data_IF_344518382470
#
_entry.id   IF_344518382470
#
_cell.length_a   1.000
_cell.length_b   1.000
_cell.length_c   1.000
_cell.angle_alpha   90.00
_cell.angle_beta   90.00
_cell.angle_gamma   90.00
#
_symmetry.space_group_name_H-M   'P 1'
#
loop_
_entity.id
_entity.type
_entity.pdbx_description
1 polymer ?
#
# COMPACT_ATOMS: atom_id res chain seq x y z
N UNK A 1 -10.71 10.21 36.48
CA UNK A 1 -12.02 10.63 37.26
C UNK A 1 -11.23 10.55 38.78
N UNK A 2 -12.27 12.01 39.28
CA UNK A 2 -11.88 12.17 40.68
C UNK A 2 -12.94 11.60 41.51
N UNK A 3 -12.93 11.38 42.97
CA UNK A 3 -14.32 11.32 43.66
C UNK A 3 -14.77 12.63 44.29
N UNK A 4 -15.92 13.21 44.45
CA UNK A 4 -16.25 14.53 44.87
C UNK A 4 -16.53 13.86 46.09
N UNK A 5 -16.26 15.25 47.49
CA UNK A 5 -17.02 15.62 48.08
C UNK A 5 -16.82 17.23 48.67
N UNK A 6 -17.94 17.01 48.77
CA UNK A 6 -18.06 18.42 49.01
C UNK A 6 -18.45 18.63 50.69
N UNK A 7 -18.00 19.28 51.74
CA UNK A 7 -18.48 19.64 52.77
C UNK A 7 -19.23 20.71 52.31
N UNK A 8 -20.62 20.58 53.33
CA UNK A 8 -21.42 21.72 53.16
C UNK A 8 -21.14 22.10 55.07
N UNK A 9 -20.59 22.96 55.20
CA UNK A 9 -20.44 23.28 56.96
C UNK A 9 -21.37 23.98 57.20
N UNK A 10 -22.39 22.98 57.71
CA UNK A 10 -23.16 23.32 58.58
C UNK A 10 -24.09 21.97 59.82
N UNK A 11 -23.95 21.99 60.48
CA UNK A 11 -24.01 21.20 61.50
C UNK A 11 -24.08 19.40 61.24
N UNK A 12 -23.04 18.61 61.48
CA UNK A 12 -23.23 17.48 61.70
C UNK A 12 -23.42 16.56 60.05
N UNK A 13 -23.91 16.75 59.01
CA UNK A 13 -24.22 15.69 58.04
C UNK A 13 -23.26 15.84 57.03
N UNK A 14 -22.52 14.61 56.45
CA UNK A 14 -21.34 15.01 55.47
C UNK A 14 -22.24 15.21 54.08
N UNK A 15 -22.69 16.02 53.24
CA UNK A 15 -23.54 15.70 52.33
C UNK A 15 -22.69 15.30 50.88
N UNK A 16 -22.17 13.83 50.78
CA UNK A 16 -21.92 13.94 49.37
C UNK A 16 -22.59 13.73 48.41
N UNK A 17 -22.46 14.66 46.99
CA UNK A 17 -22.71 14.68 45.81
C UNK A 17 -22.63 13.01 45.47
N UNK A 18 -24.18 12.57 44.71
CA UNK A 18 -23.82 11.39 44.26
C UNK A 18 -23.99 12.02 42.27
N UNK A 19 -22.84 12.24 41.34
CA UNK A 19 -23.12 12.23 40.22
C UNK A 19 -22.82 10.91 39.18
N UNK A 20 -22.47 10.13 39.44
CA UNK A 20 -22.51 9.09 38.78
C UNK A 20 -20.99 8.93 38.14
N UNK A 21 -19.84 9.84 38.84
CA UNK A 21 -19.35 10.36 37.84
C UNK A 21 -18.85 10.88 36.88
N UNK A 22 -20.01 11.57 36.76
CA UNK A 22 -20.71 12.67 35.07
C UNK A 22 -20.55 14.05 35.83
N UNK A 23 -20.33 13.92 36.52
CA UNK A 23 -20.33 15.70 37.12
C UNK A 23 -18.95 16.01 37.54
N UNK A 24 -18.38 17.11 37.26
CA UNK A 24 -17.14 17.97 38.04
C UNK A 24 -17.45 18.28 39.52
N UNK A 25 -18.81 18.84 39.53
CA UNK A 25 -19.06 19.73 40.78
C UNK A 25 -20.51 20.19 40.88
N UNK A 26 -20.54 20.60 42.07
CA UNK A 26 -22.08 20.29 42.53
C UNK A 26 -22.36 21.62 42.89
N UNK A 27 -23.64 22.03 42.59
CA UNK A 27 -24.51 22.94 43.65
C UNK A 27 -25.41 23.24 43.98
N UNK A 28 -25.47 24.03 44.98
CA UNK A 28 -26.91 24.27 46.42
C UNK A 28 -27.60 25.01 45.41
N UNK A 29 -29.06 24.27 44.88
CA UNK A 29 -30.24 24.97 44.11
C UNK A 29 -31.51 24.58 44.86
N UNK A 30 -32.10 25.68 45.22
CA UNK A 30 -33.17 25.40 46.16
C UNK A 30 -33.31 24.70 47.73
N UNK A 31 -32.20 24.52 47.88
CA UNK A 31 -32.32 23.68 49.22
C UNK A 31 -31.62 21.90 48.88
N UNK A 32 -31.45 22.11 47.69
CA UNK A 32 -31.00 20.51 47.41
C UNK A 32 -29.67 20.48 46.10
N UNK A 33 -28.63 19.64 46.64
CA UNK A 33 -27.47 19.63 45.80
C UNK A 33 -27.64 18.84 44.49
N UNK A 34 -27.72 19.68 43.78
CA UNK A 34 -27.27 19.54 42.12
C UNK A 34 -26.05 19.19 41.36
N UNK A 35 -25.66 18.06 40.75
CA UNK A 35 -24.42 17.75 39.75
C UNK A 35 -24.32 18.75 38.57
N UNK A 36 -23.62 19.93 38.21
CA UNK A 36 -23.15 20.12 37.30
C UNK A 36 -22.80 19.01 35.97
N UNK A 37 -24.03 18.48 35.15
CA UNK A 37 -23.68 17.32 34.41
C UNK A 37 -23.01 17.13 33.44
N UNK A 38 -21.75 16.69 32.97
CA UNK A 38 -20.93 16.46 31.58
C UNK A 38 -20.95 14.98 31.39
N UNK A 39 -20.10 14.64 30.14
CA UNK A 39 -20.42 13.55 29.43
C UNK A 39 -21.92 13.20 28.67
N UNK A 40 -22.65 14.43 28.28
CA UNK A 40 -23.58 14.36 27.75
C UNK A 40 -24.66 13.82 28.57
N UNK A 41 -24.93 13.39 29.77
CA UNK A 41 -25.96 13.24 30.98
C UNK A 41 -26.55 14.19 31.66
N UNK A 42 -27.46 14.35 31.91
CA UNK A 42 -29.00 15.17 32.43
C UNK A 42 -28.92 14.30 33.51
N UNK A 43 -29.86 15.09 34.84
CA UNK A 43 -31.04 14.84 35.67
C UNK A 43 -30.07 14.92 37.04
N UNK A 44 -31.10 14.95 38.12
CA UNK A 44 -30.24 15.29 39.38
C UNK A 44 -28.96 14.83 39.77
N UNK A 45 -28.75 13.44 39.12
CA UNK A 45 -27.60 12.84 39.85
C UNK A 45 -26.68 12.23 38.48
N UNK A 46 -26.85 13.00 37.31
CA UNK A 46 -26.75 12.09 35.61
C UNK A 46 -27.30 11.14 35.60
N UNK A 47 -27.74 10.51 36.08
CA UNK A 47 -28.37 9.68 35.60
C UNK A 47 -28.89 9.00 34.02
N UNK A 48 -29.08 10.00 33.42
CA UNK A 48 -29.51 9.42 31.86
C UNK A 48 -29.08 10.36 30.81
N UNK A 49 -29.04 10.25 29.83
CA UNK A 49 -28.50 11.24 28.60
C UNK A 49 -29.51 12.48 28.73
N UNK A 50 -28.73 13.54 27.77
CA UNK A 50 -29.29 14.65 27.87
C UNK A 50 -30.01 14.31 26.57
N UNK A 51 -31.56 15.32 25.77
CA UNK A 51 -32.05 14.84 24.73
C UNK A 51 -31.39 15.16 23.57
N UNK A 52 -31.05 13.97 22.20
CA UNK A 52 -30.53 14.08 21.20
C UNK A 52 -29.11 13.24 21.69
N UNK A 53 -28.89 12.40 22.28
CA UNK A 53 -28.13 11.86 22.78
C UNK A 53 -28.32 10.35 23.61
N UNK A 54 -28.05 9.33 23.31
CA UNK A 54 -28.55 7.39 23.46
C UNK A 54 -27.34 7.05 23.54
N UNK A 55 -27.40 5.90 25.00
CA UNK A 55 -26.24 4.68 25.37
C UNK A 55 -27.11 3.75 24.82
N UNK A 56 -26.43 2.42 24.38
CA UNK A 56 -26.92 1.33 24.37
C UNK A 56 -27.52 1.33 25.65
N UNK A 57 -26.84 0.79 26.72
CA UNK A 57 -27.26 0.99 28.16
C UNK A 57 -26.47 2.01 28.86
N UNK A 58 -26.82 2.79 29.85
CA UNK A 58 -26.48 3.90 30.37
C UNK A 58 -25.42 3.21 31.63
N UNK A 59 -24.13 3.53 31.54
CA UNK A 59 -23.59 3.37 32.38
C UNK A 59 -22.68 4.60 33.58
N UNK A 60 -22.37 4.70 34.71
CA UNK A 60 -21.89 5.38 35.33
C UNK A 60 -20.15 6.02 34.75
N UNK A 61 -19.43 6.54 35.27
CA UNK A 61 -18.55 6.73 34.35
C UNK A 61 -17.33 5.26 35.67
N UNK A 62 -16.43 5.29 34.99
CA UNK A 62 -15.60 4.10 35.76
C UNK A 62 -14.34 4.97 36.21
N UNK A 63 -13.35 4.58 36.77
CA UNK A 63 -12.05 5.24 37.48
C UNK A 63 -11.04 4.13 36.66
N UNK A 64 -11.34 2.74 35.49
CA UNK A 64 -11.05 2.20 34.53
C UNK A 64 -11.14 2.15 33.41
N UNK A 65 -9.85 1.93 32.55
CA UNK A 65 -8.50 1.47 32.88
C UNK A 65 -7.91 2.84 33.43
N UNK A 66 -7.01 2.37 34.86
CA UNK A 66 -6.03 3.71 35.42
C UNK A 66 -4.96 3.55 34.19
N UNK A 67 -4.65 4.93 33.89
CA UNK A 67 -4.87 6.20 35.19
C UNK A 67 -5.80 6.94 35.00
N UNK A 68 -6.94 6.86 33.16
CA UNK A 68 -7.66 7.86 33.39
C UNK A 68 -8.84 7.70 33.85
N UNK A 69 -9.66 5.95 33.20
CA UNK A 69 -10.90 6.03 33.55
C UNK A 69 -11.32 5.45 32.15
N UNK A 70 -12.76 5.03 32.36
CA UNK A 70 -13.87 5.97 31.16
C UNK A 70 -15.10 6.54 31.60
N UNK A 71 -15.34 7.70 31.00
CA UNK A 71 -16.16 8.43 31.36
C UNK A 71 -17.68 7.95 31.33
N UNK A 72 -17.52 7.03 30.11
CA UNK A 72 -19.33 6.52 29.92
C UNK A 72 -19.79 7.81 28.89
N UNK A 73 -19.43 8.84 28.07
CA UNK A 73 -20.37 9.74 27.73
C UNK A 73 -21.35 8.93 26.80
N UNK A 74 -22.24 9.74 26.82
CA UNK A 74 -23.81 9.28 25.94
C UNK A 74 -23.46 10.03 24.55
N UNK A 75 -23.31 8.75 23.39
CA UNK A 75 -23.24 9.62 21.77
C UNK A 75 -24.50 9.89 21.50
N UNK A 76 -24.28 11.05 19.89
CA UNK A 76 -25.26 10.81 19.81
C UNK A 76 -25.93 10.00 19.19
N UNK A 77 -27.54 10.04 18.99
CA UNK A 77 -28.74 9.58 18.93
C UNK A 77 -28.70 9.11 17.27
N UNK A 78 -28.19 8.22 17.20
CA UNK A 78 -28.03 7.87 15.63
C UNK A 78 -26.35 6.99 14.77
N UNK A 79 -25.92 7.80 15.72
CA UNK A 79 -24.66 7.21 15.43
C UNK A 79 -23.87 5.56 16.52
N UNK A 80 -23.86 4.78 15.96
CA UNK A 80 -23.74 3.65 17.54
C UNK A 80 -22.49 4.10 17.64
N UNK A 81 -21.75 4.77 18.81
CA UNK A 81 -20.55 4.80 19.72
C UNK A 81 -19.23 4.77 19.15
N UNK A 82 -18.71 6.04 18.57
CA UNK A 82 -17.53 6.38 18.95
C UNK A 82 -15.85 5.91 18.42
N UNK A 83 -16.86 4.49 17.07
CA UNK A 83 -15.49 4.62 16.03
C UNK A 83 -15.58 5.67 14.91
N UNK A 84 -14.79 6.37 15.33
CA UNK A 84 -14.02 7.26 14.09
C UNK A 84 -13.99 6.30 13.23
N UNK A 85 -14.29 6.35 11.90
CA UNK A 85 -14.38 5.27 11.10
C UNK A 85 -13.14 5.41 10.55
N UNK A 86 -12.07 4.55 11.16
CA UNK A 86 -10.30 4.85 10.41
C UNK A 86 -10.32 4.10 9.60
N UNK A 87 -10.14 4.91 8.12
CA UNK A 87 -10.30 4.47 6.88
C UNK A 87 -8.68 4.84 6.22
N UNK A 88 -7.94 5.30 7.21
CA UNK A 88 -6.48 5.48 6.81
C UNK A 88 -6.43 7.19 5.57
N UNK A 89 -7.88 7.70 5.53
CA UNK A 89 -8.09 8.55 4.71
C UNK A 89 -8.51 8.11 3.41
N UNK A 90 -8.87 6.79 3.43
CA UNK A 90 -8.84 6.26 1.76
C UNK A 90 -10.30 6.26 1.91
N UNK A 91 -11.09 6.27 2.90
CA UNK A 91 -12.85 6.51 2.56
C UNK A 91 -13.69 7.47 3.69
N UNK A 92 -14.55 7.70 3.80
CA UNK A 92 -14.90 8.92 4.90
C UNK A 92 -16.12 8.31 5.26
N UNK A 93 -16.27 6.72 4.79
CA UNK A 93 -17.83 5.70 4.76
C UNK A 93 -17.36 4.34 5.27
N UNK A 94 -18.26 3.98 5.79
CA UNK A 94 -18.18 3.15 7.28
C UNK A 94 -19.66 2.07 7.23
N UNK A 95 -19.84 0.98 6.84
CA UNK A 95 -20.57 0.32 7.25
C UNK A 95 -20.20 -0.65 8.98
N UNK A 96 -21.67 -0.67 9.24
CA UNK A 96 -21.20 -1.35 10.47
C UNK A 96 -22.49 -2.74 10.36
N UNK A 97 -21.78 -4.01 10.85
CA UNK A 97 -22.56 -5.71 10.60
C UNK A 97 -22.44 -5.77 11.54
N UNK A 98 -23.79 -6.23 12.64
CA UNK A 98 -24.22 -6.25 13.43
C UNK A 98 -23.60 -7.62 13.98
N UNK A 99 -24.01 -8.65 12.85
CA UNK A 99 -23.89 -10.26 13.74
C UNK A 99 -22.42 -10.54 13.82
N UNK A 100 -21.53 -9.78 13.00
CA UNK A 100 -19.51 -9.85 13.39
C UNK A 100 -19.44 -8.69 14.38
N UNK A 101 -20.25 -7.73 14.42
CA UNK A 101 -19.53 -6.53 15.36
C UNK A 101 -18.55 -5.72 14.75
N UNK A 102 -18.38 -5.60 13.88
CA UNK A 102 -17.17 -5.57 12.76
C UNK A 102 -17.83 -3.66 11.88
N UNK A 103 -16.59 -3.23 12.10
CA UNK A 103 -17.30 -1.45 11.57
C UNK A 103 -16.31 -1.81 10.51
N UNK A 104 -16.73 -1.48 9.19
CA UNK A 104 -16.16 -1.52 7.88
C UNK A 104 -16.13 -0.58 6.65
N UNK A 105 -14.84 0.43 6.09
CA UNK A 105 -15.09 0.97 5.37
C UNK A 105 -15.20 0.33 3.85
N UNK A 106 -16.83 1.59 3.28
CA UNK A 106 -16.75 1.33 2.41
C UNK A 106 -16.31 2.01 1.05
N UNK A 107 -16.18 1.65 0.10
CA UNK A 107 -15.32 2.32 -1.53
C UNK A 107 -14.73 2.97 -0.97
N UNK A 108 -13.12 2.05 -0.52
CA UNK A 108 -11.80 2.47 -0.49
C UNK A 108 -11.38 2.93 -2.13
N UNK A 109 -10.79 4.63 -1.58
CA UNK A 109 -10.09 4.97 -2.61
C UNK A 109 -8.48 4.93 -2.39
N UNK A 110 -7.67 5.28 -3.73
CA UNK A 110 -6.64 5.38 -3.62
C UNK A 110 -5.87 3.71 -3.66
N UNK A 111 -6.61 3.34 -4.59
CA UNK A 111 -6.66 1.34 -4.84
C UNK A 111 -6.52 1.19 -3.47
N UNK A 112 -7.00 0.78 -2.53
CA UNK A 112 -6.91 0.40 -1.61
C UNK A 112 -8.09 -0.81 -0.94
N UNK A 113 -8.05 -1.74 -0.55
CA UNK A 113 -8.96 -2.36 0.11
C UNK A 113 -8.99 -3.02 1.23
N UNK A 114 -9.60 -4.16 2.10
CA UNK A 114 -10.07 -4.14 3.29
C UNK A 114 -10.92 -3.54 4.58
N UNK A 115 -10.98 -4.17 5.96
CA UNK A 115 -11.68 -3.32 6.56
C UNK A 115 -11.36 -1.99 6.50
N UNK A 116 -10.53 -1.56 6.80
CA UNK A 116 -9.91 -0.19 7.28
C UNK A 116 -9.29 0.51 5.59
N UNK A 117 -9.10 -0.10 4.63
CA UNK A 117 -8.88 0.31 3.61
C UNK A 117 -7.07 0.18 3.48
N UNK A 118 -6.90 -1.02 4.62
CA UNK A 118 -5.04 -0.93 4.83
C UNK A 118 -4.39 -2.32 3.84
N UNK A 119 -5.06 -2.32 2.49
CA UNK A 119 -4.48 -3.22 1.93
C UNK A 119 -4.99 -2.68 0.31
N UNK A 120 -3.29 -3.19 -0.11
CA UNK A 120 -3.93 -2.68 -1.93
C UNK A 120 -4.49 -3.82 -2.71
N UNK A 121 -5.11 -3.23 -3.33
CA UNK A 121 -6.27 -3.99 -4.32
C UNK A 121 -5.26 -5.07 -5.51
N UNK A 122 -6.35 -6.25 -5.61
CA UNK A 122 -5.59 -6.88 -6.77
C UNK A 122 -4.95 -6.21 -7.97
N UNK A 123 -3.61 -6.30 -8.39
CA UNK A 123 -3.29 -5.93 -9.25
C UNK A 123 -2.44 -4.49 -8.54
N UNK A 124 -2.19 -4.28 -7.51
CA UNK A 124 -1.29 -3.29 -6.33
C UNK A 124 -0.50 -4.14 -5.59
N UNK A 125 0.73 -2.85 -5.45
CA UNK A 125 1.63 -3.56 -4.38
C UNK A 125 1.49 -2.36 -3.24
N UNK A 126 2.14 -2.47 -1.96
CA UNK A 126 2.29 -1.41 -0.95
C UNK A 126 3.61 -1.22 -0.74
N UNK A 127 3.39 0.39 -1.11
CA UNK A 127 4.64 1.15 -1.28
C UNK A 127 5.48 1.44 -0.25
N UNK A 128 6.52 1.04 0.43
CA UNK A 128 6.86 0.61 1.42
C UNK A 128 7.81 2.00 2.51
N UNK A 129 7.97 2.53 1.46
CA UNK A 129 8.58 4.23 1.69
C UNK A 129 7.44 5.21 2.12
N UNK A 130 6.14 5.00 1.70
CA UNK A 130 5.12 5.82 1.83
C UNK A 130 4.01 5.63 3.30
N UNK A 131 3.32 6.52 4.32
CA UNK A 131 2.65 6.30 4.80
C UNK A 131 1.35 5.45 4.69
N UNK A 132 0.41 4.76 5.36
CA UNK A 132 -0.60 3.96 5.15
C UNK A 132 -1.80 5.29 4.65
N UNK A 133 -1.61 6.13 4.56
CA UNK A 133 -3.18 7.65 4.73
C UNK A 133 -2.81 8.34 3.61
N UNK A 134 -1.44 8.46 2.80
CA UNK A 134 -0.75 8.47 1.37
C UNK A 134 -1.67 7.90 0.26
N UNK A 135 -2.41 9.08 -0.66
CA UNK A 135 -2.71 8.86 -1.85
C UNK A 135 -2.50 7.75 -2.87
N UNK A 136 -0.71 7.88 -2.70
CA UNK A 136 -0.18 6.56 -3.52
C UNK A 136 0.67 5.47 -2.72
N UNK A 137 0.00 5.27 -1.46
CA UNK A 137 0.71 4.36 -0.97
C UNK A 137 0.25 2.74 -1.74
N UNK A 138 -0.38 2.99 -3.24
CA UNK A 138 -0.39 1.48 -3.68
C UNK A 138 -0.24 1.65 -4.93
N UNK A 139 0.51 1.11 -5.44
CA UNK A 139 1.19 1.25 -7.20
C UNK A 139 0.82 -0.08 -7.93
N UNK A 140 0.98 0.20 -8.83
CA UNK A 140 0.05 -0.21 -10.19
C UNK A 140 1.70 -1.71 -10.41
N UNK A 141 0.83 -2.89 -10.69
CA UNK A 141 1.93 -3.99 -10.38
C UNK A 141 2.46 -3.78 -12.11
N UNK A 142 1.26 -3.37 -13.37
CA UNK A 142 1.54 -3.57 -14.65
C UNK A 142 2.53 -4.82 -15.17
N UNK A 143 1.76 -6.01 -14.74
CA UNK A 143 1.78 -7.35 -14.98
C UNK A 143 1.78 -7.99 -16.64
N UNK A 144 2.47 -8.04 -17.77
CA UNK A 144 1.57 -8.51 -18.78
C UNK A 144 0.80 -9.44 -18.89
N UNK A 145 -0.26 -9.27 -19.51
CA UNK A 145 -1.22 -10.59 -19.39
C UNK A 145 -0.90 -11.78 -20.06
N UNK A 146 0.05 -11.39 -20.88
CA UNK A 146 0.45 -12.85 -22.00
C UNK A 146 1.72 -13.41 -20.83
N UNK A 147 2.43 -12.68 -20.93
CA UNK A 147 3.78 -13.43 -20.18
C UNK A 147 3.77 -13.63 -18.69
N UNK A 148 3.04 -12.96 -17.81
CA UNK A 148 2.94 -12.85 -16.52
C UNK A 148 1.74 -14.25 -16.43
N UNK A 149 1.89 -14.87 -14.99
CA UNK A 149 0.39 -16.11 -14.70
C UNK A 149 -0.41 -15.80 -14.36
N UNK A 150 -0.63 -14.22 -13.49
CA UNK A 150 -1.28 -13.41 -13.01
C UNK A 150 -1.03 -12.02 -13.38
N UNK A 151 -2.21 -11.03 -12.86
CA UNK A 151 -2.35 -9.97 -12.55
C UNK A 151 -1.35 -8.96 -11.60
N UNK A 152 -1.17 -9.99 -10.89
CA UNK A 152 -0.66 -10.03 -9.37
C UNK A 152 0.94 -9.95 -9.03
N UNK A 153 1.52 -8.73 -8.68
CA UNK A 153 3.32 -8.86 -8.11
C UNK A 153 3.38 -8.81 -6.73
N UNK A 154 4.38 -9.30 -6.50
CA UNK A 154 5.41 -9.29 -4.82
C UNK A 154 5.00 -7.54 -4.16
N UNK A 155 5.63 -8.03 -2.95
CA UNK A 155 5.77 -6.60 -2.65
C UNK A 155 6.83 -5.95 -3.04
N UNK A 156 7.59 -5.77 -3.49
CA UNK A 156 8.74 -5.32 -4.10
C UNK A 156 8.22 -5.08 -5.76
N UNK A 157 6.75 -5.09 -6.53
CA UNK A 157 6.41 -5.17 -7.72
C UNK A 157 7.07 -6.27 -8.93
N UNK A 158 7.33 -7.12 -8.88
CA UNK A 158 7.75 -8.50 -9.24
C UNK A 158 6.69 -9.63 -9.96
N UNK A 159 5.94 -9.11 -11.01
CA UNK A 159 5.49 -10.60 -11.62
C UNK A 159 5.95 -11.67 -11.09
N UNK A 160 4.84 -12.75 -11.61
CA UNK A 160 4.97 -14.37 -12.01
C UNK A 160 5.08 -14.56 -13.20
N UNK A 161 6.04 -15.07 -13.54
CA UNK A 161 6.29 -14.86 -15.19
C UNK A 161 5.65 -16.31 -15.49
N UNK A 162 5.72 -16.62 -16.87
CA UNK A 162 5.45 -18.19 -17.53
C UNK A 162 6.62 -18.51 -17.90
N UNK A 163 6.52 -19.60 -17.88
CA UNK A 163 7.74 -20.36 -18.89
C UNK A 163 7.92 -19.53 -19.83
N UNK A 164 9.45 -19.23 -20.32
CA UNK A 164 10.27 -18.60 -21.03
C UNK A 164 10.22 -17.08 -21.05
N UNK A 165 9.45 -16.75 -19.82
CA UNK A 165 8.87 -15.24 -20.21
C UNK A 165 9.58 -14.15 -18.85
N UNK A 166 10.50 -13.33 -18.71
CA UNK A 166 11.40 -12.76 -18.42
C UNK A 166 11.11 -11.37 -17.86
N UNK A 167 11.80 -10.58 -17.16
CA UNK A 167 11.62 -9.23 -16.50
C UNK A 167 10.58 -8.81 -15.44
N UNK A 168 10.75 -7.63 -14.95
CA UNK A 168 10.17 -7.50 -13.93
C UNK A 168 8.45 -7.35 -14.12
N UNK A 169 7.83 -7.08 -15.51
CA UNK A 169 6.83 -7.24 -16.08
C UNK A 169 6.55 -8.36 -16.63
N UNK A 170 7.09 -9.25 -17.09
CA UNK A 170 7.25 -10.69 -17.80
C UNK A 170 6.66 -9.64 -19.23
N UNK A 171 7.52 -9.23 -19.69
CA UNK A 171 7.52 -8.46 -20.34
C UNK A 171 8.54 -8.70 -22.27
N UNK A 172 9.36 -9.64 -21.12
CA UNK A 172 10.60 -9.77 -22.14
C UNK A 172 10.29 -11.47 -22.19
N UNK A 173 11.26 -11.77 -23.05
CA UNK A 173 11.65 -13.86 -23.52
C UNK A 173 12.44 -13.71 -22.88
N UNK A 174 13.09 -15.31 -22.11
CA UNK A 174 14.36 -15.73 -21.61
C UNK A 174 15.24 -15.98 -23.17
N UNK A 175 16.34 -16.22 -23.23
CA UNK A 175 17.04 -16.48 -24.77
C UNK A 175 16.30 -18.04 -24.95
N UNK A 176 16.08 -17.93 -26.45
CA UNK A 176 15.47 -18.91 -27.11
C UNK A 176 14.13 -19.10 -27.18
N UNK A 177 13.31 -18.12 -26.66
CA UNK A 177 11.84 -17.48 -26.61
C UNK A 177 12.28 -16.89 -27.68
N UNK A 178 10.55 -16.37 -28.32
CA UNK A 178 10.82 -14.93 -28.89
C UNK A 178 9.01 -15.13 -28.30
N UNK A 179 8.74 -13.78 -29.29
CA UNK A 179 7.11 -12.57 -28.53
C UNK A 179 6.59 -13.06 -29.83
N UNK A 180 5.35 -14.16 -29.63
CA UNK A 180 3.84 -13.63 -30.32
C UNK A 180 2.55 -14.15 -29.44
N UNK A 181 2.26 -12.47 -29.01
CA UNK A 181 1.26 -12.41 -27.79
C UNK A 181 1.52 -14.04 -26.53
N UNK A 182 2.83 -13.43 -25.79
CA UNK A 182 3.54 -14.30 -24.98
C UNK A 182 4.47 -15.10 -25.58
N UNK A 183 5.39 -15.64 -24.65
CA UNK A 183 7.18 -16.25 -25.12
C UNK A 183 6.75 -17.63 -25.36
N UNK A 184 7.13 -17.97 -26.66
CA UNK A 184 7.02 -19.40 -27.11
C UNK A 184 8.42 -19.86 -27.30
N UNK A 185 8.72 -21.39 -27.36
CA UNK A 185 10.05 -21.80 -27.71
C UNK A 185 10.12 -21.33 -29.16
N UNK A 186 11.64 -21.39 -29.45
CA UNK A 186 11.60 -21.13 -30.65
C UNK A 186 12.22 -21.92 -31.21
N UNK A 187 11.91 -23.36 -30.97
CA UNK A 187 12.05 -24.83 -31.60
C UNK A 187 12.14 -25.03 -32.92
N UNK A 188 12.76 -25.45 -33.42
CA UNK A 188 12.11 -25.66 -35.10
C UNK A 188 12.63 -27.15 -35.61
N UNK A 189 12.71 -28.16 -34.69
CA UNK A 189 13.06 -29.53 -34.72
C UNK A 189 12.89 -30.32 -33.93
N UNK A 190 12.67 -31.65 -33.91
CA UNK A 190 12.25 -32.54 -33.10
C UNK A 190 13.42 -32.88 -32.20
N UNK A 191 14.74 -32.45 -32.77
CA UNK A 191 15.86 -32.55 -32.12
C UNK A 191 16.49 -31.01 -30.43
N UNK A 192 15.27 -30.53 -30.66
CA UNK A 192 14.99 -29.32 -30.09
C UNK A 192 16.43 -28.11 -30.11
N UNK A 193 15.95 -28.08 -31.45
CA UNK A 193 17.27 -27.44 -32.20
C UNK A 193 16.71 -25.68 -32.21
N UNK A 194 17.16 -24.98 -31.67
CA UNK A 194 16.70 -23.58 -31.47
C UNK A 194 17.28 -22.65 -32.82
N UNK A 195 16.26 -21.82 -33.28
CA UNK A 195 17.24 -20.68 -34.34
C UNK A 195 17.80 -19.56 -33.23
N UNK A 196 18.92 -19.81 -33.97
CA UNK A 196 19.95 -18.84 -33.44
C UNK A 196 19.95 -17.17 -34.14
N UNK A 197 20.84 -16.10 -33.69
CA UNK A 197 20.95 -15.18 -34.20
C UNK A 197 19.56 -13.93 -34.03
N UNK A 198 18.74 -14.20 -33.47
CA UNK A 198 17.01 -13.31 -33.92
C UNK A 198 16.24 -13.99 -35.02
N UNK A 199 16.73 -15.26 -35.34
CA UNK A 199 15.62 -16.12 -36.28
C UNK A 199 14.48 -16.48 -35.99
N UNK A 200 13.31 -16.67 -36.03
CA UNK A 200 12.36 -17.01 -36.03
C UNK A 200 11.77 -18.26 -36.44
N UNK A 201 11.26 -19.43 -35.92
CA UNK A 201 10.74 -20.39 -36.09
C UNK A 201 9.20 -20.26 -36.41
N UNK A 202 9.18 -20.59 -38.33
CA UNK A 202 7.97 -20.95 -39.08
C UNK A 202 7.35 -22.43 -38.74
N UNK A 203 5.82 -22.26 -38.62
CA UNK A 203 5.17 -23.59 -38.39
C UNK A 203 6.37 -25.00 -38.37
N UNK A 204 7.08 -24.64 -37.64
CA UNK A 204 8.16 -26.17 -36.66
C UNK A 204 9.17 -26.62 -37.60
N UNK A 205 9.17 -25.80 -38.74
CA UNK A 205 10.01 -26.60 -40.16
C UNK A 205 11.20 -25.72 -40.37
N UNK A 206 10.98 -24.59 -40.03
CA UNK A 206 12.43 -23.74 -41.09
C UNK A 206 12.52 -22.39 -39.68
N UNK A 207 13.47 -22.20 -39.57
CA UNK A 207 14.19 -20.77 -39.10
C UNK A 207 13.71 -19.84 -40.63
N UNK A 208 13.16 -18.64 -40.13
CA UNK A 208 13.39 -17.46 -41.23
C UNK A 208 14.20 -16.97 -39.79
N UNK A 209 15.48 -16.48 -41.34
CA UNK A 209 16.53 -15.60 -40.53
C UNK A 209 16.50 -13.92 -40.51
N UNK A 210 17.19 -13.17 -40.06
CA UNK A 210 17.61 -11.70 -39.98
C UNK A 210 18.16 -11.47 -41.36
N UNK A 211 18.29 -10.43 -42.06
CA UNK A 211 18.75 -10.34 -43.33
C UNK A 211 20.29 -10.42 -42.92
N UNK A 212 20.87 -10.67 -41.94
CA UNK A 212 22.72 -10.17 -41.34
C UNK A 212 23.17 -12.17 -41.11
N UNK A 213 22.03 -12.59 -41.48
CA UNK A 213 22.16 -14.09 -41.09
C UNK A 213 21.89 -15.35 -42.02
N UNK A 214 22.20 -16.68 -42.34
CA UNK A 214 22.05 -17.42 -42.69
C UNK A 214 21.83 -19.00 -41.98
N UNK A 215 21.55 -19.93 -42.45
CA UNK A 215 21.62 -20.91 -42.55
C UNK A 215 20.47 -21.75 -41.90
N UNK A 216 20.48 -23.03 -41.37
CA UNK A 216 19.36 -23.76 -41.00
C UNK A 216 18.69 -23.80 -40.21
N UNK A 217 19.53 -23.12 -38.90
CA UNK A 217 19.42 -22.69 -37.77
C UNK A 217 20.05 -20.83 -37.62
N UNK A 218 20.02 -20.13 -38.55
CA UNK A 218 20.73 -19.15 -38.64
C UNK A 218 21.52 -18.53 -37.65
N UNK A 219 22.97 -19.75 -38.18
CA UNK A 219 24.04 -19.95 -37.69
C UNK A 219 25.29 -19.14 -37.73
N UNK A 220 25.06 -18.74 -39.09
CA UNK A 220 25.99 -17.97 -39.99
C UNK A 220 25.96 -16.94 -40.30
N UNK A 221 27.02 -15.59 -40.17
CA UNK A 221 26.36 -14.66 -40.73
C UNK A 221 26.40 -14.40 -42.41
N UNK A 222 25.70 -13.68 -43.02
CA UNK A 222 25.93 -13.61 -44.72
C UNK A 222 26.87 -12.98 -44.48
N UNK A 223 28.08 -12.18 -43.88
CA UNK A 223 28.94 -11.10 -43.90
C UNK A 223 30.21 -11.95 -43.89
N UNK A 224 30.48 -13.49 -44.25
CA UNK A 224 31.72 -14.15 -44.00
C UNK A 224 32.20 -13.79 -44.97
N UNK A 225 32.04 -13.86 -46.40
CA UNK A 225 32.64 -14.00 -47.01
C UNK A 225 32.78 -12.63 -47.94
N UNK A 226 33.42 -11.61 -47.53
CA UNK A 226 34.64 -10.83 -48.04
C UNK A 226 33.50 -9.75 -48.79
N UNK A 227 32.92 -8.71 -48.64
CA UNK A 227 32.74 -7.09 -49.05
C UNK A 227 31.40 -7.24 -49.05
N UNK A 228 30.61 -5.63 -48.74
CA UNK A 228 29.61 -5.01 -48.53
C UNK A 228 28.77 -5.80 -47.02
N UNK A 229 29.38 -4.84 -45.91
CA UNK A 229 28.25 -5.12 -44.41
C UNK A 229 28.77 -3.80 -43.87
N UNK A 230 27.52 -2.80 -44.45
CA UNK A 230 28.09 -1.32 -43.98
C UNK A 230 28.26 -1.53 -42.35
N UNK A 231 29.02 -1.24 -41.35
CA UNK A 231 29.14 -1.32 -40.27
C UNK A 231 28.47 -0.10 -39.49
N UNK A 232 27.77 0.19 -38.93
CA UNK A 232 26.96 1.21 -38.60
C UNK A 232 26.77 0.77 -37.19
N UNK A 233 27.52 1.05 -36.07
CA UNK A 233 27.78 1.47 -34.92
C UNK A 233 28.77 -0.32 -33.64
N UNK A 234 30.00 0.23 -34.22
CA UNK A 234 31.02 0.01 -32.89
C UNK A 234 31.34 1.13 -32.92
N UNK A 235 31.50 2.47 -32.37
CA UNK A 235 32.08 3.35 -31.40
C UNK A 235 33.52 2.45 -31.04
N UNK A 236 34.45 2.03 -31.74
CA UNK A 236 35.74 2.21 -31.91
C UNK A 236 36.14 3.38 -31.69
N UNK A 237 36.63 3.76 -29.80
CA UNK A 237 37.15 4.58 -29.54
C UNK A 237 38.63 4.23 -30.10
N UNK A 238 39.06 5.10 -30.66
CA UNK A 238 40.71 4.87 -31.46
C UNK A 238 41.63 5.28 -30.18
N UNK A 239 42.59 4.08 -30.45
CA UNK A 239 43.38 4.12 -29.43
C UNK A 239 44.17 5.60 -29.46
N UNK A 240 44.01 6.19 -29.87
CA UNK A 240 44.54 7.89 -29.98
C UNK A 240 43.98 8.86 -29.02
N UNK A 241 42.41 8.54 -29.35
CA UNK A 241 41.45 8.97 -28.27
C UNK A 241 41.79 8.56 -26.40
N UNK A 242 41.95 7.03 -26.55
CA UNK A 242 42.23 6.52 -25.01
C UNK A 242 44.08 7.08 -24.98
N UNK A 243 44.86 7.18 -25.59
CA UNK A 243 46.09 8.29 -25.48
C UNK A 243 45.86 9.13 -24.74
N UNK A 244 44.83 10.06 -25.70
CA UNK A 244 44.35 11.41 -25.04
C UNK A 244 44.15 11.67 -24.11
N UNK A 245 43.02 10.85 -23.39
CA UNK A 245 42.24 10.30 -22.01
C UNK A 245 44.09 10.69 -20.82
N UNK A 246 44.13 9.38 -21.05
CA UNK A 246 45.26 9.44 -20.37
C UNK A 246 46.19 10.47 -19.72
N UNK A 247 46.89 10.86 -21.04
CA UNK A 247 47.63 12.15 -20.69
C UNK A 247 46.79 13.59 -20.66
N UNK A 248 45.63 13.64 -20.24
CA UNK A 248 44.82 14.26 -19.95
C UNK A 248 44.90 14.01 -18.28
N UNK A 249 44.29 12.98 -17.98
CA UNK A 249 44.20 12.82 -16.45
C UNK A 249 45.77 12.81 -15.59
N UNK A 250 46.68 12.13 -16.38
CA UNK A 250 47.84 12.69 -15.97
C UNK A 250 48.38 13.79 -15.78
N UNK A 251 48.11 14.97 -16.85
CA UNK A 251 48.32 16.62 -16.58
C UNK A 251 47.57 17.25 -15.19
N UNK A 252 46.18 16.31 -15.12
CA UNK A 252 45.35 17.16 -14.24
C UNK A 252 45.93 16.86 -12.83
N UNK A 253 46.20 15.40 -12.71
CA UNK A 253 46.65 15.37 -11.38
C UNK A 253 48.33 15.79 -10.61
N UNK A 254 48.85 16.29 -12.12
CA UNK A 254 50.44 17.17 -11.53
C UNK A 254 50.18 18.66 -11.15
N UNK A 255 48.97 18.98 -11.32
CA UNK A 255 48.10 20.56 -11.04
C UNK A 255 47.52 20.51 -10.24
N UNK A 256 47.44 19.49 -9.24
CA UNK A 256 46.45 19.61 -7.83
C UNK A 256 47.87 19.84 -7.10
N UNK A 257 48.52 21.24 -6.54
CA UNK A 257 49.31 21.28 -5.60
C UNK A 257 48.72 20.83 -4.21
N UNK A 258 49.41 20.26 -3.09
CA UNK A 258 48.62 20.29 -2.00
C UNK A 258 48.00 21.02 -0.87
#
# INVERSE_FOLDING_TARGET
MRQMRFITEDAGDEKQCKCNLHASQCLLQDGNLQCQCEHNTTGQDCQRCRKGFKAKSWKAGSYLPVPNGTPNTCTIAGLPYGSDCECYGHSNRCSYIEYLQIVTCVSCKHNTRGQNCQHCRLGYFRNASAELDDESVCIECNCNQMGSVHDRCNGTGFCQCKDGATGAKCDDCLPGYYWKQGCYSNVCDEEMLLCQNGGTCNQNQKCICPPEFKGVLCQHSRCEAGKDCNAASSLHLSTATLLLCTLLAHLLATLTPH
#
